data_IF_224924908944
#
_entry.id   IF_224924908944
#
_cell.length_a   1.000
_cell.length_b   1.000
_cell.length_c   1.000
_cell.angle_alpha   90.00
_cell.angle_beta   90.00
_cell.angle_gamma   90.00
#
_symmetry.space_group_name_H-M   'P 1'
#
loop_
_entity.id
_entity.type
_entity.pdbx_description
1 polymer ?
#
# COMPACT_ATOMS: atom_id res chain seq x y z
N UNK A 1 13.56 -13.75 7.75
CA UNK A 1 13.02 -12.69 6.81
C UNK A 1 12.76 -13.36 5.09
N UNK A 2 12.02 -13.60 4.76
CA UNK A 2 11.46 -14.27 3.51
C UNK A 2 11.96 -12.99 2.56
N UNK A 3 11.95 -13.14 0.74
CA UNK A 3 12.16 -12.56 0.11
C UNK A 3 10.67 -11.66 -0.32
N UNK A 4 9.82 -12.04 0.36
CA UNK A 4 8.60 -11.88 0.68
C UNK A 4 7.92 -10.35 1.74
N UNK A 5 8.65 -11.06 2.55
CA UNK A 5 9.06 -9.97 4.40
C UNK A 5 9.88 -8.90 3.18
N UNK A 6 10.92 -9.09 3.14
CA UNK A 6 11.32 -8.06 2.40
C UNK A 6 10.69 -7.39 1.58
N UNK A 7 10.10 -7.33 0.18
CA UNK A 7 9.83 -7.10 -0.39
C UNK A 7 8.56 -6.00 0.34
N UNK A 8 7.51 -6.30 1.01
CA UNK A 8 6.59 -5.61 1.96
C UNK A 8 7.13 -4.47 2.61
N UNK A 9 8.61 -5.19 3.61
CA UNK A 9 9.07 -3.85 4.12
C UNK A 9 9.72 -2.91 2.92
N UNK A 10 10.13 -3.08 1.97
CA UNK A 10 10.74 -2.09 0.87
C UNK A 10 9.56 -1.13 0.03
N UNK A 11 8.12 -1.68 0.02
CA UNK A 11 7.27 -1.33 -0.67
C UNK A 11 6.12 -0.18 0.76
N UNK A 12 6.57 -0.64 2.04
CA UNK A 12 5.89 0.21 3.02
C UNK A 12 7.06 1.58 2.80
N UNK A 13 8.24 1.36 2.70
CA UNK A 13 9.08 2.62 2.78
C UNK A 13 9.40 3.23 1.37
N UNK A 14 8.80 2.66 0.30
CA UNK A 14 8.39 3.80 -0.83
C UNK A 14 7.42 4.37 -0.61
N UNK A 15 6.26 3.87 -0.35
CA UNK A 15 5.14 4.66 0.07
C UNK A 15 4.83 5.64 1.69
N UNK A 16 5.58 5.37 2.23
CA UNK A 16 6.41 6.16 3.56
C UNK A 16 5.18 6.11 4.51
N UNK A 17 5.28 4.83 4.78
CA UNK A 17 4.34 4.60 5.53
C UNK A 17 5.43 3.83 7.21
N UNK A 18 6.21 3.83 6.35
CA UNK A 18 7.82 3.78 8.10
C UNK A 18 7.69 4.84 8.84
N UNK A 19 7.25 5.28 9.84
CA UNK A 19 7.23 5.95 11.18
C UNK A 19 8.72 5.43 11.20
N UNK A 20 9.84 6.66 11.20
CA UNK A 20 11.26 6.60 11.98
C UNK A 20 11.52 5.57 13.57
N UNK A 21 10.13 5.11 13.79
CA UNK A 21 9.88 4.80 15.06
C UNK A 21 9.60 2.65 15.41
N UNK A 22 9.45 2.63 14.28
CA UNK A 22 9.10 0.76 13.56
C UNK A 22 10.13 0.00 13.48
N UNK A 23 11.47 0.80 13.54
CA UNK A 23 12.70 0.23 13.32
C UNK A 23 13.16 -1.48 14.39
N UNK A 24 11.64 -1.50 15.40
CA UNK A 24 12.42 -2.63 16.05
C UNK A 24 11.57 -4.47 16.36
N UNK A 25 11.23 -4.38 14.75
CA UNK A 25 10.71 -5.62 14.41
C UNK A 25 11.46 -6.57 13.02
N UNK A 26 12.53 -5.85 12.43
CA UNK A 26 12.90 -6.34 11.68
C UNK A 26 14.42 -7.49 12.34
N UNK A 27 14.14 -8.45 12.21
CA UNK A 27 14.62 -9.84 13.01
C UNK A 27 16.21 -9.67 13.00
N UNK A 28 16.87 -9.20 13.77
CA UNK A 28 18.34 -7.81 14.43
C UNK A 28 19.38 -8.76 13.17
N UNK A 29 18.83 -9.92 12.70
CA UNK A 29 20.58 -10.65 12.04
C UNK A 29 20.11 -10.49 10.44
N UNK A 30 19.46 -10.11 9.97
CA UNK A 30 20.09 -8.89 8.71
C UNK A 30 19.19 -7.70 8.33
N UNK A 31 19.80 -7.10 8.05
CA UNK A 31 19.63 -5.46 7.75
C UNK A 31 18.90 -5.72 5.90
N UNK A 32 17.95 -5.01 5.70
CA UNK A 32 17.57 -4.70 4.40
C UNK A 32 19.09 -4.92 3.23
N UNK A 33 20.08 -4.00 3.94
CA UNK A 33 21.00 -3.80 2.87
C UNK A 33 22.01 -5.30 2.61
N UNK A 34 21.71 -5.87 3.32
CA UNK A 34 22.37 -7.22 3.17
C UNK A 34 22.04 -8.12 2.49
N UNK A 35 20.63 -8.45 2.74
CA UNK A 35 19.82 -8.91 1.91
C UNK A 35 19.86 -8.32 0.53
N UNK A 36 19.54 -7.40 0.00
CA UNK A 36 20.10 -6.50 -1.29
C UNK A 36 20.94 -6.91 -1.61
N UNK A 37 22.21 -7.01 -0.62
CA UNK A 37 23.29 -7.52 -1.50
C UNK A 37 23.66 -9.06 -2.12
N UNK A 38 22.44 -10.05 -1.81
CA UNK A 38 22.90 -11.48 -1.84
C UNK A 38 21.78 -12.04 -2.70
N UNK A 39 20.75 -10.89 -2.88
CA UNK A 39 19.86 -11.49 -3.27
C UNK A 39 18.88 -10.66 -4.82
N UNK A 40 19.70 -11.13 -5.77
CA UNK A 40 19.20 -10.15 -7.43
C UNK A 40 17.74 -10.23 -7.55
N UNK A 41 17.12 -10.61 -7.46
CA UNK A 41 15.82 -11.15 -7.48
C UNK A 41 15.18 -9.55 -6.59
N UNK A 42 15.50 -9.51 -5.86
CA UNK A 42 14.82 -8.67 -4.80
C UNK A 42 15.47 -6.99 -4.95
N UNK A 43 16.83 -7.17 -5.53
CA UNK A 43 17.68 -5.65 -5.96
C UNK A 43 16.79 -5.68 -7.23
N UNK A 44 16.68 -6.54 -8.50
CA UNK A 44 15.99 -6.10 -9.27
C UNK A 44 14.76 -5.28 -9.34
N UNK A 45 13.98 -6.28 -8.50
CA UNK A 45 12.48 -5.73 -8.06
C UNK A 45 12.53 -4.40 -7.12
N UNK A 46 13.45 -4.02 -6.23
CA UNK A 46 13.26 -2.72 -6.14
C UNK A 46 13.71 -1.68 -6.44
N UNK A 47 13.91 -1.99 -7.65
CA UNK A 47 15.15 -1.25 -8.60
C UNK A 47 13.89 -0.84 -9.51
N UNK A 48 13.26 -1.50 -10.00
CA UNK A 48 11.71 -1.46 -10.46
C UNK A 48 10.69 -0.80 -10.26
N UNK A 49 10.57 -0.98 -8.79
CA UNK A 49 9.47 -0.20 -7.87
C UNK A 49 10.04 1.45 -7.77
N UNK A 50 11.40 1.60 -7.68
CA UNK A 50 11.74 2.91 -7.47
C UNK A 50 11.32 3.65 -8.76
N UNK A 51 11.69 3.02 -10.17
CA UNK A 51 11.41 3.23 -11.30
C UNK A 51 10.16 3.25 -11.53
N UNK A 52 9.42 2.90 -10.93
CA UNK A 52 7.53 3.42 -11.43
C UNK A 52 7.22 4.40 -10.24
N UNK A 53 7.68 3.84 -8.67
CA UNK A 53 7.58 5.16 -8.16
C UNK A 53 7.94 6.92 -8.65
N UNK A 54 9.10 6.75 -9.71
CA UNK A 54 9.24 8.37 -10.42
C UNK A 54 8.64 8.51 -11.61
N UNK A 55 8.30 7.59 -12.08
CA UNK A 55 7.57 7.61 -13.08
C UNK A 55 5.76 7.87 -12.71
N UNK A 56 5.02 7.55 -12.03
CA UNK A 56 4.06 7.46 -11.13
C UNK A 56 4.22 9.06 -10.67
N UNK A 57 5.22 9.82 -9.68
CA UNK A 57 5.01 11.37 -9.29
C UNK A 57 4.92 11.75 -10.83
N UNK A 58 5.59 11.55 -11.37
CA UNK A 58 5.92 12.18 -12.88
C UNK A 58 4.70 12.38 -13.81
N UNK A 59 3.32 11.46 -13.65
CA UNK A 59 2.60 11.46 -14.72
C UNK A 59 1.64 12.72 -14.34
N UNK A 60 1.38 13.42 -15.62
CA UNK A 60 0.30 14.15 -15.24
C UNK A 60 -1.04 13.28 -14.73
N UNK A 61 -1.14 13.94 -13.67
CA UNK A 61 -2.05 13.75 -13.08
C UNK A 61 -3.69 13.40 -13.77
N UNK A 62 -4.95 13.05 -13.22
CA UNK A 62 -5.98 12.55 -14.19
C UNK A 62 -6.49 14.03 -14.73
N UNK A 63 -6.67 14.09 -15.73
CA UNK A 63 -7.45 15.16 -17.20
C UNK A 63 -8.62 15.76 -16.11
N UNK A 64 -8.53 16.64 -15.98
CA UNK A 64 -9.62 17.98 -14.96
C UNK A 64 -11.14 17.26 -15.40
N UNK A 65 -11.55 17.10 -16.83
CA UNK A 65 -12.72 16.80 -17.23
C UNK A 65 -13.09 15.52 -16.60
N UNK A 66 -11.91 14.57 -16.46
CA UNK A 66 -12.30 13.01 -15.81
C UNK A 66 -12.61 13.17 -14.37
N UNK A 67 -11.65 13.85 -13.71
CA UNK A 67 -11.71 14.46 -11.92
C UNK A 67 -13.21 15.06 -11.70
N UNK A 68 -13.60 16.43 -12.81
CA UNK A 68 -14.94 16.66 -12.68
C UNK A 68 -15.99 15.62 -12.81
N UNK A 69 -15.95 15.05 -14.20
CA UNK A 69 -17.22 13.87 -13.94
C UNK A 69 -17.02 12.41 -12.78
N UNK A 70 -15.84 12.46 -11.84
CA UNK A 70 -15.75 11.62 -11.24
C UNK A 70 -16.36 12.08 -9.77
N UNK A 71 -15.90 13.71 -9.58
CA UNK A 71 -16.56 14.25 -8.29
C UNK A 71 -18.28 14.01 -8.87
N UNK A 72 -18.66 15.12 -9.88
CA UNK A 72 -20.43 14.95 -10.33
C UNK A 72 -20.71 13.53 -9.68
N UNK A 73 -20.62 12.68 -10.11
CA UNK A 73 -21.17 11.05 -10.18
C UNK A 73 -21.07 10.45 -8.72
N UNK A 74 -19.73 10.98 -7.74
CA UNK A 74 -19.86 10.49 -6.27
C UNK A 74 -21.02 11.35 -5.27
N UNK A 75 -20.86 12.97 -6.17
CA UNK A 75 -21.95 13.58 -5.09
C UNK A 75 -23.11 13.48 -5.99
N UNK A 76 -23.92 12.62 -6.94
CA UNK A 76 -25.30 12.47 -7.47
C UNK A 76 -25.54 11.17 -6.80
N UNK A 77 -24.63 10.01 -6.49
CA UNK A 77 -24.50 8.82 -5.86
C UNK A 77 -24.95 8.82 -4.42
N UNK A 78 -23.61 10.15 -3.55
CA UNK A 78 -24.56 10.85 -2.07
C UNK A 78 -25.89 11.07 -1.79
N UNK A 79 -26.12 12.16 -3.05
CA UNK A 79 -27.93 12.63 -2.95
C UNK A 79 -28.50 11.47 -3.28
N UNK A 80 -28.66 10.42 -3.75
CA UNK A 80 -29.49 9.23 -4.31
C UNK A 80 -29.51 8.42 -3.26
N UNK A 81 -28.17 8.02 -2.46
CA UNK A 81 -28.28 7.27 -1.50
C UNK A 81 -29.03 7.24 -0.20
N UNK A 82 -29.67 8.83 0.56
CA UNK A 82 -30.75 9.46 1.18
C UNK A 82 -30.66 9.27 2.82
N UNK A 83 -29.05 8.43 2.86
CA UNK A 83 -28.44 7.90 4.12
C UNK A 83 -27.55 8.35 4.12
N UNK A 84 -27.13 8.58 5.66
CA UNK A 84 -25.86 8.58 6.64
C UNK A 84 -25.02 7.01 6.09
N UNK A 85 -24.01 7.60 5.82
CA UNK A 85 -23.18 5.74 5.69
C UNK A 85 -23.02 5.23 7.59
N UNK A 86 -23.34 4.35 7.11
CA UNK A 86 -23.38 3.34 8.52
C UNK A 86 -22.18 3.01 8.55
N UNK A 87 -21.21 3.44 9.29
CA UNK A 87 -19.91 2.74 9.69
C UNK A 87 -20.24 0.97 9.19
N UNK A 88 -19.52 1.04 8.31
CA UNK A 88 -19.41 -0.61 8.11
C UNK A 88 -18.33 -1.16 9.22
N UNK A 89 -18.82 -1.27 10.47
CA UNK A 89 -18.29 -2.83 11.31
C UNK A 89 -17.99 -3.95 10.83
N UNK A 90 -16.82 -3.80 10.45
CA UNK A 90 -15.92 -5.27 10.24
C UNK A 90 -16.14 -6.24 11.14
N UNK A 91 -17.40 -7.05 11.03
CA UNK A 91 -17.97 -7.94 11.90
C UNK A 91 -17.97 -9.37 10.96
N UNK A 92 -16.79 -9.67 9.91
CA UNK A 92 -16.69 -11.25 9.94
C UNK A 92 -16.09 -11.95 10.39
N UNK A 93 -15.68 -12.34 11.44
CA UNK A 93 -14.92 -13.09 12.11
C UNK A 93 -15.60 -14.52 12.23
N UNK A 94 -15.71 -15.45 11.79
CA UNK A 94 -16.54 -16.49 11.31
C UNK A 94 -16.37 -17.28 12.84
N UNK A 95 -16.99 -17.61 13.87
CA UNK A 95 -16.44 -18.59 14.58
C UNK A 95 -16.70 -20.38 14.09
N UNK A 96 -15.47 -20.55 14.44
CA UNK A 96 -15.56 -21.81 14.46
C UNK A 96 -15.59 -22.17 15.78
N UNK A 97 -16.17 -23.10 16.71
CA UNK A 97 -16.40 -24.19 16.24
C UNK A 97 -15.94 -25.05 17.12
N UNK A 98 -16.88 -25.58 17.99
CA UNK A 98 -15.92 -26.65 19.34
C UNK A 98 -15.78 -27.65 18.68
N UNK A 99 -14.60 -28.05 19.70
CA UNK A 99 -13.84 -29.54 19.85
C UNK A 99 -13.78 -29.50 21.11
#
# INVERSE_FOLDING_TARGET
MTCDDYRAAASAELDGERDAGTDAELDADRTPAEHLARCAECAAWLAAARRLRALSLAAPGPSEEWSRRLVARVVEEAASSGGRPEPRTGADGVAHGSS
#
